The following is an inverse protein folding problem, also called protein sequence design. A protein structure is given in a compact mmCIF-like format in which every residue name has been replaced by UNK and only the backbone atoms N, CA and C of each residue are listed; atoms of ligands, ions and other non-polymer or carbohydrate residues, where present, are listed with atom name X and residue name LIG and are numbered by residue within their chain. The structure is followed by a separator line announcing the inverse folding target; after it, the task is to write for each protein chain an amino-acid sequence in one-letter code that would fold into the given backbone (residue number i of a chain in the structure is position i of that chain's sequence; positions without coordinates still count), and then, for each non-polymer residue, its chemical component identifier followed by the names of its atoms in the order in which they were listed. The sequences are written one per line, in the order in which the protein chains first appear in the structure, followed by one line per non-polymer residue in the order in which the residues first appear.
data_IF_026730372406
#
_entry.id   IF_026730372406
#
_cell.length_a   1.000
_cell.length_b   1.000
_cell.length_c   1.000
_cell.angle_alpha   90.00
_cell.angle_beta   90.00
_cell.angle_gamma   90.00
#
_symmetry.space_group_name_H-M   'P 1'
#
loop_
_entity.id
_entity.type
_entity.pdbx_description
1 polymer ?
#
# COMPACT_ATOMS: atom_id res chain seq x y z
N UNK A 1 -15.93 -2.39 -19.24
CA UNK A 1 -14.81 -2.22 -20.33
C UNK A 1 -13.87 -2.15 -19.61
N UNK A 2 -12.88 -2.84 -20.06
CA UNK A 2 -11.08 -2.81 -19.93
C UNK A 2 -11.10 -1.34 -19.35
N UNK A 3 -11.09 -0.35 -19.62
CA UNK A 3 -10.16 0.98 -19.27
C UNK A 3 -10.71 0.82 -17.75
N UNK A 4 -11.86 0.92 -17.42
CA UNK A 4 -12.29 1.08 -16.38
C UNK A 4 -11.57 0.47 -15.13
N UNK A 5 -11.72 -1.10 -15.09
CA UNK A 5 -10.51 -1.96 -14.63
C UNK A 5 -8.96 -1.59 -14.13
N UNK A 6 -8.11 -1.03 -15.55
CA UNK A 6 -7.27 -0.82 -15.52
C UNK A 6 -7.02 0.57 -14.68
N UNK A 7 -8.32 1.66 -14.90
CA UNK A 7 -8.31 2.47 -13.49
C UNK A 7 -8.12 2.30 -12.29
N UNK A 8 -8.91 1.02 -11.88
CA UNK A 8 -8.89 0.90 -10.45
C UNK A 8 -7.75 0.67 -9.64
N UNK A 9 -6.16 -0.07 -11.10
CA UNK A 9 -5.36 0.01 -10.16
C UNK A 9 -4.23 1.29 -10.74
N UNK A 10 -4.54 1.63 -11.70
CA UNK A 10 -3.69 2.58 -11.69
C UNK A 10 -3.49 4.32 -11.12
N UNK A 11 -4.35 4.09 -10.45
CA UNK A 11 -4.73 5.81 -9.81
C UNK A 11 -4.38 5.34 -8.08
N UNK A 12 -4.32 4.16 -7.55
CA UNK A 12 -3.65 3.66 -6.57
C UNK A 12 -2.54 3.69 -6.62
N UNK A 13 -1.57 3.20 -7.67
CA UNK A 13 -0.56 3.08 -8.24
C UNK A 13 0.53 4.47 -8.02
N UNK A 14 -0.18 5.37 -8.99
CA UNK A 14 0.05 6.79 -9.13
C UNK A 14 -0.34 7.54 -7.58
N UNK A 15 -0.97 7.39 -6.61
CA UNK A 15 -1.42 7.92 -6.01
C UNK A 15 -0.08 7.78 -4.97
N UNK A 16 0.15 6.34 -4.75
CA UNK A 16 1.48 5.57 -3.94
C UNK A 16 2.91 6.10 -4.29
N UNK A 17 2.97 6.09 -5.38
CA UNK A 17 4.19 6.84 -5.89
C UNK A 17 4.34 8.36 -5.84
N UNK A 18 3.52 9.24 -6.02
CA UNK A 18 2.72 10.48 -6.09
C UNK A 18 3.27 10.88 -3.84
N UNK A 19 2.62 9.95 -3.35
CA UNK A 19 3.17 10.13 -1.93
C UNK A 19 4.71 9.40 -1.30
N UNK A 20 5.20 8.69 -2.12
CA UNK A 20 6.67 8.27 -1.76
C UNK A 20 7.35 9.29 -1.87
N UNK A 21 7.21 10.01 -3.13
CA UNK A 21 7.68 11.28 -3.73
C UNK A 21 7.94 12.66 -2.78
N UNK A 22 6.34 12.64 -1.85
CA UNK A 22 6.60 13.54 -1.40
C UNK A 22 6.71 13.46 0.34
N UNK A 23 6.92 12.05 0.62
CA UNK A 23 7.64 11.75 2.17
C UNK A 23 9.61 11.41 1.68
N UNK A 24 9.79 12.19 0.71
CA UNK A 24 11.59 12.51 0.57
C UNK A 24 11.98 10.79 0.25
N UNK A 25 11.16 9.84 0.09
CA UNK A 25 11.10 7.90 -0.77
C UNK A 25 10.40 8.04 -1.78
N UNK A 26 11.28 8.35 -3.07
CA UNK A 26 10.79 7.99 -4.02
C UNK A 26 11.67 6.55 -4.52
N UNK A 27 10.67 5.96 -4.97
CA UNK A 27 10.76 4.85 -5.55
C UNK A 27 12.53 5.01 -6.59
N UNK A 28 13.40 3.86 -5.85
CA UNK A 28 14.61 3.62 -6.37
C UNK A 28 14.52 2.49 -7.15
N UNK A 29 15.04 2.20 -8.22
CA UNK A 29 15.35 1.29 -9.34
C UNK A 29 15.37 -0.20 -9.00
N UNK A 30 13.86 -1.17 -8.69
CA UNK A 30 14.86 -2.28 -8.48
C UNK A 30 14.71 -2.45 -6.97
N UNK A 31 14.15 -1.80 -6.31
CA UNK A 31 13.80 -2.05 -4.56
C UNK A 31 12.30 -2.27 -4.16
N UNK A 32 11.64 -1.81 -5.05
CA UNK A 32 9.87 -2.01 -4.69
C UNK A 32 9.51 -2.97 -5.61
N UNK A 33 8.81 -3.74 -5.08
CA UNK A 33 8.05 -4.62 -5.70
C UNK A 33 6.80 -4.54 -5.72
N UNK A 34 5.97 -4.98 -6.94
CA UNK A 34 4.40 -4.38 -7.04
C UNK A 34 3.88 -5.54 -6.95
N UNK A 35 3.07 -6.56 -5.54
CA UNK A 35 2.36 -7.28 -5.37
C UNK A 35 1.02 -7.63 -5.84
N UNK A 36 0.60 -8.94 -6.97
CA UNK A 36 -1.18 -8.79 -7.41
C UNK A 36 -1.26 -10.29 -7.52
N UNK A 37 -2.37 -10.31 -7.79
CA UNK A 37 -3.03 -12.07 -8.26
C UNK A 37 -2.77 -12.08 -9.37
N UNK A 38 -2.89 -12.93 -10.26
CA UNK A 38 -3.48 -12.89 -11.48
C UNK A 38 -4.71 -12.14 -12.22
N UNK A 39 -5.23 -11.55 -11.68
CA UNK A 39 -6.47 -10.61 -12.29
C UNK A 39 -6.23 -9.96 -13.13
N UNK A 40 -6.97 -10.07 -14.25
CA UNK A 40 -6.84 -9.22 -15.81
C UNK A 40 -6.91 -7.83 -15.84
N UNK A 41 -7.22 -6.47 -14.43
CA UNK A 41 -6.49 -5.75 -13.82
C UNK A 41 -4.68 -5.65 -14.29
N UNK A 42 -4.51 -6.85 -13.25
CA UNK A 42 -2.82 -6.68 -12.51
C UNK A 42 -2.37 -6.87 -13.70
N UNK A 43 -2.65 -7.89 -15.16
CA UNK A 43 -2.12 -8.39 -15.92
C UNK A 43 -2.31 -6.85 -17.85
N UNK A 44 -3.12 -5.86 -17.14
CA UNK A 44 -2.81 -5.37 -18.48
C UNK A 44 -1.31 -4.53 -18.70
N UNK A 45 -1.17 -4.58 -19.89
CA UNK A 45 -0.46 -3.90 -20.87
C UNK A 45 -0.33 -2.12 -20.55
N UNK A 46 -1.20 -1.54 -19.85
CA UNK A 46 -0.96 -0.25 -18.97
C UNK A 46 -0.30 -0.62 -17.86
N UNK A 47 -0.60 -1.32 -17.13
CA UNK A 47 0.21 -1.64 -15.92
C UNK A 47 1.46 -1.80 -16.09
N UNK A 48 1.65 -3.06 -16.51
CA UNK A 48 3.18 -3.42 -16.56
C UNK A 48 3.99 -2.46 -17.51
N UNK A 49 3.75 -1.69 -18.60
CA UNK A 49 4.48 -0.63 -18.92
C UNK A 49 4.71 0.49 -17.78
N UNK A 50 3.58 0.73 -17.43
CA UNK A 50 3.88 2.14 -15.53
C UNK A 50 5.12 1.39 -15.20
N UNK A 51 5.00 -0.10 -14.67
CA UNK A 51 5.29 -0.43 -13.84
C UNK A 51 7.23 -1.05 -14.05
N UNK A 52 7.33 -1.10 -15.18
CA UNK A 52 8.72 -1.02 -16.04
C UNK A 52 9.01 0.11 -15.89
N UNK A 53 8.37 1.08 -16.59
CA UNK A 53 8.92 2.59 -16.79
C UNK A 53 9.42 2.87 -15.16
N UNK A 54 8.94 2.80 -14.15
CA UNK A 54 9.06 3.18 -12.70
C UNK A 54 10.13 2.24 -12.47
N UNK A 55 10.49 1.05 -12.68
CA UNK A 55 11.38 0.25 -12.52
C UNK A 55 11.01 -0.70 -11.30
N UNK A 56 9.69 -0.54 -11.17
CA UNK A 56 8.91 -1.47 -9.92
C UNK A 56 9.01 -2.97 -10.52
N UNK A 57 9.66 -4.13 -9.93
CA UNK A 57 9.44 -5.24 -9.90
C UNK A 57 8.05 -5.95 -10.06
N UNK A 58 7.37 -6.80 -10.87
CA UNK A 58 5.68 -7.06 -10.56
C UNK A 58 6.36 -8.49 -10.33
N UNK A 59 5.87 -9.18 -8.94
CA UNK A 59 5.26 -10.12 -8.83
C UNK A 59 4.04 -10.87 -8.79
N UNK A 60 3.58 -11.56 -9.70
CA UNK A 60 2.19 -12.18 -9.96
C UNK A 60 2.09 -13.37 -9.08
N UNK A 61 1.37 -13.66 -7.98
CA UNK A 61 1.33 -14.65 -7.38
C UNK A 61 1.54 -15.94 -8.11
N UNK A 62 1.64 -16.95 -8.29
CA UNK A 62 2.03 -18.25 -8.83
C UNK A 62 0.79 -19.15 -7.94
N UNK A 63 0.08 -19.93 -8.85
CA UNK A 63 -0.93 -20.84 -8.51
C UNK A 63 -0.42 -21.93 -7.48
N UNK A 64 -0.93 -21.23 -5.98
CA UNK A 64 -0.57 -22.20 -4.86
C UNK A 64 0.12 -21.44 -4.07
N UNK A 65 0.98 -20.15 -4.27
CA UNK A 65 1.76 -19.49 -3.51
C UNK A 65 0.60 -18.45 -2.63
N UNK A 66 0.29 -18.84 -1.61
CA UNK A 66 -0.65 -18.11 -0.95
C UNK A 66 0.30 -16.73 0.17
N UNK A 67 1.54 -17.22 0.34
CA UNK A 67 2.07 -15.79 1.03
C UNK A 67 1.88 -14.57 0.37
N UNK A 68 2.67 -14.51 -1.03
CA UNK A 68 2.23 -13.33 -1.72
C UNK A 68 1.60 -12.73 -1.34
N UNK A 69 0.26 -13.08 -1.80
CA UNK A 69 -1.19 -12.06 -0.96
C UNK A 69 -1.76 -12.15 0.37
N UNK A 70 -0.71 -12.61 1.38
CA UNK A 70 -0.94 -12.92 2.48
C UNK A 70 -1.41 -11.33 3.33
N UNK A 71 -0.03 -10.80 3.01
CA UNK A 71 -0.04 -9.29 3.40
C UNK A 71 -1.31 -8.43 3.22
N UNK A 72 -1.81 -8.69 1.97
CA UNK A 72 -2.56 -7.48 1.44
C UNK A 72 -4.31 -8.74 1.97
N UNK A 73 -4.48 -9.81 2.46
CA UNK A 73 -5.47 -10.12 2.50
C UNK A 73 -5.53 -9.84 4.35
N UNK A 74 -4.86 -10.22 5.07
CA UNK A 74 -4.37 -9.62 6.60
C UNK A 74 -5.10 -7.88 6.46
N UNK A 75 -4.00 -7.25 5.66
CA UNK A 75 -4.56 -5.67 5.36
C UNK A 75 -6.10 -5.33 5.13
N UNK A 76 -6.84 -6.10 4.50
CA UNK A 76 -7.92 -6.31 3.73
C UNK A 76 -9.12 -6.61 5.10
N UNK A 77 -8.31 -7.31 5.77
CA UNK A 77 -9.37 -7.77 7.08
C UNK A 77 -9.24 -7.02 8.40
N UNK A 78 -8.28 -6.38 8.46
CA UNK A 78 -7.76 -5.08 9.63
C UNK A 78 -8.78 -3.78 8.98
N UNK A 79 -8.95 -3.40 7.79
CA UNK A 79 -9.75 -2.03 6.85
C UNK A 79 -11.15 -3.01 7.41
N UNK A 80 -11.93 -3.54 6.91
CA UNK A 80 -12.88 -4.59 7.48
C UNK A 80 -13.60 -4.40 8.90
N UNK A 81 -12.22 -4.94 10.09
CA UNK A 81 -12.88 -4.76 11.28
C UNK A 81 -12.44 -3.30 12.19
N UNK A 82 -11.14 -2.98 11.80
CA UNK A 82 -11.09 -1.53 12.39
C UNK A 82 -11.84 -0.44 11.88
N UNK A 83 -11.84 0.07 10.68
CA UNK A 83 -12.72 0.95 9.82
C UNK A 83 -14.06 0.60 9.30
N UNK A 84 -14.74 -0.14 9.18
CA UNK A 84 -15.69 -0.56 8.82
C UNK A 84 -16.73 -0.77 10.11
N UNK A 85 -16.56 -2.07 10.34
CA UNK A 85 -17.23 -2.52 11.85
C UNK A 85 -17.35 -2.01 12.82
N UNK A 86 -16.18 -0.88 12.97
CA UNK A 86 -16.54 0.07 14.17
C UNK A 86 -16.62 1.18 14.21
N UNK A 87 -16.89 2.43 15.14
CA UNK A 87 -17.26 3.56 15.15
C UNK A 87 -16.18 4.45 15.57
N UNK A 88 -15.15 4.44 15.83
CA UNK A 88 -13.96 4.65 15.99
C UNK A 88 -13.48 5.70 14.87
N UNK A 89 -13.97 6.02 13.27
CA UNK A 89 -13.63 6.41 12.17
C UNK A 89 -14.77 7.12 11.57
N UNK A 90 -16.38 7.03 12.51
CA UNK A 90 -17.51 7.59 12.12
C UNK A 90 -18.47 7.25 12.90
N UNK A 91 -19.55 7.87 12.79
CA UNK A 91 -20.86 8.22 14.00
C UNK A 91 -21.87 7.10 13.10
N UNK A 92 -22.08 5.70 13.62
CA UNK A 92 -23.30 4.86 13.18
C UNK A 92 -22.53 4.38 11.75
N UNK A 93 -24.17 4.37 10.86
CA UNK A 93 -23.95 3.22 9.63
C UNK A 93 -23.88 5.10 9.12
N UNK A 94 -22.50 4.43 7.97
CA UNK A 94 -22.41 4.97 6.85
C UNK A 94 -23.49 5.48 5.77
N UNK A 95 -23.71 6.80 5.21
CA UNK A 95 -25.00 7.31 4.84
C UNK A 95 -24.63 7.46 3.37
N UNK A 96 -23.18 7.61 2.85
CA UNK A 96 -22.75 7.64 1.45
C UNK A 96 -21.50 7.24 1.23
N UNK A 97 -21.01 7.38 0.11
CA UNK A 97 -19.23 7.12 0.06
C UNK A 97 -18.69 7.79 0.19
N UNK A 98 -19.03 9.03 0.19
CA UNK A 98 -18.07 10.12 0.97
C UNK A 98 -17.68 9.89 2.46
N UNK A 99 -18.86 9.36 2.95
CA UNK A 99 -18.60 9.24 4.32
C UNK A 99 -17.50 7.79 4.06
N UNK A 100 -17.76 6.74 3.58
CA UNK A 100 -16.45 5.94 3.37
C UNK A 100 -15.51 6.37 3.05
N UNK A 101 -15.36 6.96 2.16
CA UNK A 101 -13.96 7.75 1.76
C UNK A 101 -13.17 8.84 2.68
N UNK A 102 -14.07 9.50 3.54
CA UNK A 102 -13.63 9.83 4.48
C UNK A 102 -12.80 9.18 5.76
N UNK A 103 -13.75 8.38 6.58
CA UNK A 103 -13.31 7.15 7.24
C UNK A 103 -12.09 6.56 6.82
N UNK A 104 -12.05 5.73 5.63
CA UNK A 104 -10.74 5.30 5.24
C UNK A 104 -9.69 6.08 5.40
N UNK A 105 -9.67 6.95 4.87
CA UNK A 105 -8.74 8.43 4.82
C UNK A 105 -8.02 8.54 6.44
N UNK A 106 -8.58 8.28 7.51
CA UNK A 106 -8.39 8.66 8.26
C UNK A 106 -8.13 7.52 9.37
N UNK A 107 -8.90 6.55 8.85
CA UNK A 107 -8.21 4.93 9.16
C UNK A 107 -6.71 4.44 8.60
N UNK A 108 -6.12 4.83 7.19
CA UNK A 108 -4.92 4.79 6.80
C UNK A 108 -4.42 5.97 7.32
N UNK A 109 -4.59 7.10 7.81
CA UNK A 109 -3.26 8.49 8.63
C UNK A 109 -2.98 7.41 9.48
N UNK A 110 -3.98 6.65 10.42
CA UNK A 110 -3.85 6.29 11.98
C UNK A 110 -3.16 5.13 11.68
N UNK A 111 -3.34 4.32 10.46
CA UNK A 111 -2.35 2.98 10.47
C UNK A 111 -1.20 2.70 9.85
N UNK A 112 -0.48 3.96 9.40
CA UNK A 112 0.42 4.30 8.63
C UNK A 112 1.31 4.99 10.00
N UNK A 113 0.93 6.12 10.70
CA UNK A 113 1.36 6.87 11.67
C UNK A 113 1.01 6.40 13.16
N UNK A 114 0.54 6.08 13.25
CA UNK A 114 0.16 6.19 14.84
C UNK A 114 -0.25 4.46 15.24
N UNK A 115 -0.81 3.38 14.50
CA UNK A 115 -1.25 2.08 14.76
C UNK A 115 0.39 1.38 14.95
N UNK A 116 0.49 0.22 16.22
CA UNK A 116 1.28 -0.03 16.54
C UNK A 116 1.36 -1.43 16.27
N UNK A 117 2.45 -2.29 15.63
CA UNK A 117 2.17 -3.72 14.65
C UNK A 117 3.72 -4.24 15.56
N UNK A 118 3.11 -5.72 16.22
CA UNK A 118 3.98 -6.65 16.50
C UNK A 118 5.12 -6.71 15.93
N UNK A 119 4.74 -7.39 14.62
CA UNK A 119 5.50 -7.84 13.63
C UNK A 119 7.14 -7.01 13.04
N UNK A 120 6.70 -5.65 13.27
CA UNK A 120 8.00 -4.72 13.83
C UNK A 120 8.09 -3.52 14.67
N UNK A 121 8.08 -4.64 15.76
CA UNK A 121 8.62 -4.12 16.97
C UNK A 121 7.90 -2.99 17.83
N UNK A 122 6.49 -2.88 17.28
CA UNK A 122 5.51 -2.66 18.30
C UNK A 122 5.40 -1.06 18.44
N UNK A 123 5.86 -0.43 16.70
CA UNK A 123 6.13 0.90 16.08
C UNK A 123 5.12 1.21 15.16
N UNK A 124 4.81 2.27 14.49
CA UNK A 124 3.93 2.61 13.48
C UNK A 124 4.87 1.99 12.11
N UNK A 125 4.01 1.81 11.02
CA UNK A 125 5.10 1.89 9.34
C UNK A 125 5.79 2.60 9.24
N UNK A 126 5.21 4.22 9.84
CA UNK A 126 5.98 4.95 9.08
C UNK A 126 7.01 5.31 9.95
N UNK A 127 6.93 5.13 11.21
CA UNK A 127 8.49 4.86 12.18
C UNK A 127 9.30 3.51 11.64
N UNK A 128 8.97 2.68 11.66
CA UNK A 128 9.82 1.59 10.85
C UNK A 128 10.66 1.93 9.84
N UNK A 129 9.66 2.21 8.58
CA UNK A 129 10.51 2.64 7.58
C UNK A 129 12.15 3.91 7.60
N UNK A 130 10.94 5.11 8.48
CA UNK A 130 12.04 5.87 8.44
C UNK A 130 13.49 5.69 9.79
N UNK A 131 13.27 4.48 10.30
CA UNK A 131 14.43 4.27 10.89
C UNK A 131 15.34 3.27 10.11
N UNK A 132 14.57 2.73 9.12
CA UNK A 132 15.34 1.89 8.06
C UNK A 132 15.91 2.33 7.08
N UNK A 133 15.25 3.81 6.96
CA UNK A 133 16.36 4.85 6.13
C UNK A 133 17.43 5.55 6.27
N UNK A 134 17.22 5.90 7.89
CA UNK A 134 18.42 6.62 8.98
C UNK A 134 19.62 5.70 8.95
N UNK A 135 19.56 4.30 9.03
CA UNK A 135 20.12 3.40 9.39
C UNK A 135 21.28 3.02 7.81
N UNK A 136 20.06 3.27 6.47
CA UNK A 136 20.84 3.19 5.42
C UNK A 136 21.67 4.47 5.31
N UNK A 137 21.10 5.86 5.52
CA UNK A 137 21.93 6.99 5.57
C UNK A 137 23.14 7.04 6.31
N UNK A 138 23.47 6.26 7.47
CA UNK A 138 24.36 5.71 8.32
C UNK A 138 25.64 5.27 7.81
N UNK A 139 25.06 3.84 6.79
CA UNK A 139 26.21 2.81 6.24
C UNK A 139 26.80 3.96 5.10
N UNK A 140 25.38 4.95 4.77
CA UNK A 140 26.51 5.57 2.97
C UNK A 140 27.69 6.13 3.82
N UNK A 141 27.51 7.27 4.95
CA UNK A 141 28.55 7.88 5.77
C UNK A 141 30.15 7.32 6.04
N UNK A 142 29.65 5.74 6.32
CA UNK A 142 31.02 5.08 6.96
C UNK A 142 31.74 4.40 5.86
N UNK A 143 31.28 4.23 4.29
CA UNK A 143 32.32 3.45 3.88
C UNK A 143 32.99 4.18 2.91
#
# INVERSE_FOLDING_TARGET
SMSKQTDLVMIPLRMALWQRERDGHPVVAGELIHHSDAGSQYTSIRLTERLDLEQIAASIGSVGDAYDNALMESGNGLYKTECIRTTIFHDGAYKSLVDVEYATAGWVEWYNNRRLHSAIGWQSPIAFENAHHAALNLEEQFV
#
